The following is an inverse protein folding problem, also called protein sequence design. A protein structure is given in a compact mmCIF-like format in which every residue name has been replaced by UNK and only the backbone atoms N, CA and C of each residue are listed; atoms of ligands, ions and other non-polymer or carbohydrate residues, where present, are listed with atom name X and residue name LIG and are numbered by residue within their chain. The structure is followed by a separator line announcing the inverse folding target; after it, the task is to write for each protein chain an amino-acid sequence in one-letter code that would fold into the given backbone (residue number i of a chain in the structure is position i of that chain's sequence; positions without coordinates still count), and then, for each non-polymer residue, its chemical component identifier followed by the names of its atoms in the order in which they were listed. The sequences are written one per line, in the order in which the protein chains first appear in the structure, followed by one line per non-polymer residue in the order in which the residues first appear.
data_IF_885951757033
#
_entry.id   IF_885951757033
#
_cell.length_a   1.000
_cell.length_b   1.000
_cell.length_c   1.000
_cell.angle_alpha   90.00
_cell.angle_beta   90.00
_cell.angle_gamma   90.00
#
_symmetry.space_group_name_H-M   'P 1'
#
loop_
_entity.id
_entity.type
_entity.pdbx_description
1 polymer ?
#
# COMPACT_ATOMS: atom_id res chain seq x y z
N UNK A 1 -3.33 20.34 -2.03
CA UNK A 1 -2.22 21.08 -3.04
C UNK A 1 -2.73 21.50 -3.67
N UNK A 2 -2.53 23.10 -4.20
CA UNK A 2 -3.33 23.81 -5.56
C UNK A 2 -2.80 22.99 -6.70
N UNK A 3 -3.81 22.93 -8.05
CA UNK A 3 -3.45 21.51 -9.16
C UNK A 3 -2.46 22.88 -9.56
N UNK A 4 -2.08 23.84 -9.80
CA UNK A 4 -1.55 24.67 -10.41
C UNK A 4 -0.08 24.27 -9.69
N UNK A 5 0.58 24.26 -8.31
CA UNK A 5 1.65 23.66 -8.46
C UNK A 5 1.71 22.33 -8.82
N UNK A 6 0.91 21.20 -8.44
CA UNK A 6 0.82 19.81 -9.08
C UNK A 6 1.50 20.15 -10.57
N UNK A 7 0.88 20.71 -11.44
CA UNK A 7 0.97 20.97 -13.15
C UNK A 7 2.53 21.75 -13.20
N UNK A 8 3.26 22.60 -12.38
CA UNK A 8 4.29 22.90 -12.18
C UNK A 8 5.52 21.68 -11.57
N UNK A 9 5.15 21.15 -11.24
CA UNK A 9 5.69 19.91 -10.89
C UNK A 9 6.13 18.73 -11.69
N UNK A 10 5.06 18.35 -12.09
CA UNK A 10 4.91 17.40 -13.51
C UNK A 10 5.38 18.07 -14.48
N UNK A 11 5.62 19.67 -15.00
CA UNK A 11 6.38 19.63 -16.12
C UNK A 11 7.99 19.95 -15.60
N UNK A 12 8.52 20.35 -14.52
CA UNK A 12 9.49 20.24 -14.15
C UNK A 12 10.31 18.82 -14.34
N UNK A 13 9.37 17.85 -13.52
CA UNK A 13 10.20 16.34 -13.92
C UNK A 13 10.20 16.08 -15.15
N UNK A 14 9.13 16.40 -15.95
CA UNK A 14 8.72 15.68 -17.77
C UNK A 14 9.26 16.87 -18.44
N UNK A 15 9.61 18.13 -18.13
CA UNK A 15 10.19 18.87 -19.03
C UNK A 15 9.05 19.60 -19.40
N UNK A 16 9.51 21.23 -19.53
CA UNK A 16 8.72 22.62 -19.96
C UNK A 16 8.42 22.64 -20.80
N UNK A 17 7.20 22.10 -21.39
CA UNK A 17 6.53 23.16 -22.80
C UNK A 17 5.73 21.54 -23.07
N UNK A 18 5.43 20.18 -22.01
CA UNK A 18 4.85 19.05 -22.84
C UNK A 18 3.76 19.20 -21.58
N UNK A 19 2.67 18.44 -22.63
CA UNK A 19 1.29 19.06 -22.36
C UNK A 19 0.36 17.53 -21.86
N UNK A 20 1.26 16.37 -22.45
CA UNK A 20 0.93 14.83 -22.43
C UNK A 20 1.77 14.41 -22.01
N UNK A 21 1.51 13.30 -21.03
CA UNK A 21 2.03 12.31 -20.64
C UNK A 21 2.26 10.71 -20.95
N UNK A 22 2.75 9.91 -21.42
CA UNK A 22 2.93 8.80 -21.52
C UNK A 22 2.86 7.37 -20.82
N UNK A 23 2.40 6.43 -21.10
CA UNK A 23 2.11 5.65 -20.23
C UNK A 23 3.32 5.07 -18.81
N UNK A 24 4.28 5.41 -19.46
CA UNK A 24 5.81 5.05 -18.49
C UNK A 24 6.06 6.40 -17.66
N UNK A 25 5.51 7.36 -18.08
CA UNK A 25 5.65 8.46 -17.49
C UNK A 25 4.46 8.82 -15.97
N UNK A 26 3.62 8.63 -16.79
CA UNK A 26 2.40 8.47 -15.92
C UNK A 26 2.17 6.77 -14.97
N UNK A 27 2.67 6.00 -14.98
CA UNK A 27 3.73 5.19 -14.10
C UNK A 27 4.57 5.45 -12.95
N UNK A 28 5.17 6.15 -13.08
CA UNK A 28 6.55 6.67 -11.83
C UNK A 28 5.48 7.93 -11.20
N UNK A 29 4.86 8.43 -11.70
CA UNK A 29 3.66 9.68 -10.81
C UNK A 29 2.98 8.53 -9.96
N UNK A 30 1.89 8.06 -10.42
CA UNK A 30 1.31 7.12 -9.43
C UNK A 30 1.99 5.97 -8.60
N UNK A 31 3.41 5.84 -9.07
CA UNK A 31 3.91 4.37 -8.62
C UNK A 31 2.87 2.98 -9.11
N UNK A 32 2.58 3.44 -9.78
CA UNK A 32 1.81 1.73 -10.79
C UNK A 32 3.11 1.15 -12.17
N UNK A 33 2.69 0.07 -11.89
CA UNK A 33 4.00 -0.52 -13.25
C UNK A 33 3.11 0.02 -14.72
N UNK A 34 3.84 0.21 -15.79
CA UNK A 34 3.41 0.43 -17.11
C UNK A 34 2.48 -0.56 -17.79
N UNK A 35 2.73 -1.68 -16.91
CA UNK A 35 1.84 -2.81 -17.31
C UNK A 35 0.37 -2.84 -17.04
N UNK A 36 0.42 -2.34 -15.77
CA UNK A 36 -0.77 -2.38 -14.80
C UNK A 36 -1.35 -1.17 -15.76
N UNK A 37 -0.70 0.30 -15.42
CA UNK A 37 -1.58 1.22 -16.72
C UNK A 37 -2.27 0.55 -17.86
N UNK A 38 -1.26 -0.43 -18.58
CA UNK A 38 -1.96 -0.21 -19.73
C UNK A 38 -3.36 -1.22 -19.79
N UNK A 39 -3.38 -1.97 -18.57
CA UNK A 39 -4.14 -3.24 -18.35
C UNK A 39 -5.80 -2.09 -17.94
N UNK A 40 -5.25 -1.21 -17.47
CA UNK A 40 -6.57 -0.15 -16.52
C UNK A 40 -7.27 0.35 -17.85
N UNK A 41 -6.14 0.96 -18.67
CA UNK A 41 -6.56 1.63 -20.14
C UNK A 41 -7.53 0.65 -20.81
N UNK A 42 -7.12 -0.77 -21.32
CA UNK A 42 -7.94 -1.24 -21.79
C UNK A 42 -9.21 -1.86 -21.42
N UNK A 43 -8.77 -1.87 -19.86
CA UNK A 43 -10.34 -2.10 -19.13
C UNK A 43 -11.16 -1.39 -19.20
N UNK A 44 -11.25 0.24 -19.84
CA UNK A 44 -11.81 1.35 -19.53
C UNK A 44 -12.30 1.51 -18.24
N UNK A 45 -11.20 1.25 -17.28
CA UNK A 45 -11.40 1.79 -15.53
C UNK A 45 -10.18 2.96 -15.27
N UNK A 46 -9.48 3.29 -16.39
CA UNK A 46 -8.68 4.22 -16.24
C UNK A 46 -9.22 5.64 -16.16
N UNK A 47 -9.35 6.82 -15.51
CA UNK A 47 -9.85 7.78 -15.07
C UNK A 47 -9.80 8.90 -15.96
N UNK A 48 -8.57 8.38 -16.80
CA UNK A 48 -8.13 9.63 -17.75
C UNK A 48 -8.62 9.39 -19.39
N UNK A 49 -8.90 10.44 -19.93
CA UNK A 49 -9.41 10.62 -21.02
C UNK A 49 -8.07 9.71 -22.62
N UNK A 50 -8.10 9.14 -23.30
CA UNK A 50 -7.17 8.64 -24.05
C UNK A 50 -6.64 9.39 -24.83
N UNK A 51 -5.67 10.39 -25.06
CA UNK A 51 -5.17 11.09 -26.42
C UNK A 51 -4.39 10.36 -27.21
N UNK A 52 -4.25 10.38 -28.51
CA UNK A 52 -3.56 9.48 -29.28
C UNK A 52 -2.46 10.63 -29.92
N UNK A 53 -1.35 10.31 -29.48
CA UNK A 53 -0.20 11.34 -30.54
C UNK A 53 0.49 10.08 -31.32
N UNK A 54 0.41 10.21 -32.51
CA UNK A 54 0.82 9.58 -33.43
C UNK A 54 0.54 8.25 -33.13
N UNK A 55 1.55 6.90 -32.79
CA UNK A 55 0.99 5.65 -32.51
C UNK A 55 0.91 5.21 -30.82
N UNK A 56 1.32 6.50 -30.20
CA UNK A 56 1.58 6.20 -28.72
C UNK A 56 -0.09 6.94 -28.32
N UNK A 57 -0.42 6.55 -27.15
CA UNK A 57 -1.48 7.02 -26.13
C UNK A 57 -1.06 7.65 -25.12
N UNK A 58 -1.12 8.97 -24.78
CA UNK A 58 -0.50 9.59 -23.61
C UNK A 58 -1.82 10.42 -22.70
N UNK A 59 -1.93 10.30 -21.46
CA UNK A 59 -2.90 11.21 -20.87
C UNK A 59 -2.53 12.70 -20.82
N UNK A 60 -3.29 13.91 -20.68
CA UNK A 60 -3.25 15.26 -20.12
C UNK A 60 -2.46 15.53 -18.96
N UNK A 61 -1.35 16.12 -18.50
CA UNK A 61 -1.14 16.81 -17.41
C UNK A 61 -1.90 17.07 -16.46
N UNK A 62 -2.82 17.89 -16.80
CA UNK A 62 -3.98 19.14 -16.14
C UNK A 62 -4.55 17.59 -15.65
N UNK A 63 -5.31 16.56 -16.62
CA UNK A 63 -6.36 16.00 -15.96
C UNK A 63 -5.53 15.02 -15.43
N UNK A 64 -4.27 14.54 -14.86
CA UNK A 64 -3.47 13.97 -14.26
C UNK A 64 -3.26 14.84 -13.18
N UNK A 65 -2.66 16.19 -12.72
CA UNK A 65 -3.40 16.74 -11.92
C UNK A 65 -4.38 17.10 -11.09
N UNK A 66 -5.49 17.70 -11.75
CA UNK A 66 -7.15 17.22 -11.12
C UNK A 66 -7.05 16.16 -10.24
N UNK A 67 -6.84 14.85 -10.81
CA UNK A 67 -7.02 13.43 -10.14
C UNK A 67 -6.14 13.44 -9.12
N UNK A 68 -5.30 13.88 -8.79
CA UNK A 68 -4.04 13.96 -7.59
C UNK A 68 -4.45 14.97 -6.76
N UNK A 69 -5.52 16.20 -7.14
CA UNK A 69 -5.48 17.10 -6.57
C UNK A 69 -7.02 16.73 -5.74
N UNK A 70 -7.87 16.33 -6.40
CA UNK A 70 -8.54 15.71 -6.12
C UNK A 70 -9.03 14.25 -4.88
N UNK A 71 -7.75 14.03 -4.73
CA UNK A 71 -7.54 12.95 -3.31
C UNK A 71 -7.73 11.95 -3.88
N UNK A 72 -6.69 11.07 -4.50
CA UNK A 72 -7.47 10.04 -5.20
C UNK A 72 -7.86 8.57 -4.43
N UNK A 73 -9.11 8.67 -4.64
CA UNK A 73 -9.77 6.76 -3.60
C UNK A 73 -8.92 6.32 -4.65
N UNK A 74 -7.47 5.86 -3.82
CA UNK A 74 -7.22 4.30 -3.58
C UNK A 74 -6.98 3.85 -4.92
N UNK A 75 -6.22 4.07 -5.79
CA UNK A 75 -5.94 2.70 -6.83
C UNK A 75 -5.04 1.55 -5.89
N UNK A 76 -4.41 1.89 -4.85
CA UNK A 76 -4.17 0.45 -3.57
C UNK A 76 -4.62 -0.46 -3.81
N UNK A 77 -5.79 -0.98 -4.36
CA UNK A 77 -6.39 -1.98 -4.51
C UNK A 77 -7.08 -2.52 -5.71
N UNK A 78 -6.64 -2.36 -6.69
CA UNK A 78 -7.08 -3.19 -7.99
C UNK A 78 -6.40 -5.01 -7.64
N UNK A 79 -7.80 -5.22 -7.28
CA UNK A 79 -7.96 -6.86 -7.21
C UNK A 79 -8.07 -7.42 -8.60
N UNK A 80 -6.91 -8.45 -9.00
CA UNK A 80 -6.73 -8.79 -9.95
C UNK A 80 -8.51 -9.73 -10.02
N UNK A 81 -9.67 -9.21 -9.78
CA UNK A 81 -10.81 -10.04 -10.07
C UNK A 81 -11.22 -10.41 -10.92
N UNK A 82 -10.99 -11.91 -11.53
CA UNK A 82 -11.65 -12.52 -12.52
C UNK A 82 -12.34 -11.92 -13.87
N UNK A 83 -11.75 -12.19 -14.88
CA UNK A 83 -13.19 -12.19 -16.27
C UNK A 83 -12.01 -13.08 -17.02
N UNK A 84 -12.82 -14.44 -16.87
CA UNK A 84 -13.38 -15.85 -17.98
C UNK A 84 -13.70 -16.47 -17.35
N UNK A 85 -14.74 -16.74 -17.31
CA UNK A 85 -15.66 -17.78 -17.17
C UNK A 85 -16.16 -17.88 -18.62
N UNK A 86 -15.65 -18.89 -19.51
CA UNK A 86 -16.85 -19.62 -20.32
C UNK A 86 -16.09 -20.51 -21.19
N UNK A 87 -16.60 -22.33 -21.50
CA UNK A 87 -15.75 -23.16 -21.86
C UNK A 87 -16.04 -24.69 -20.99
N UNK A 88 -17.08 -24.57 -20.67
CA UNK A 88 -17.94 -25.93 -20.82
C UNK A 88 -17.39 -27.21 -21.81
N UNK A 89 -16.50 -28.12 -21.46
CA UNK A 89 -16.25 -29.43 -22.14
C UNK A 89 -16.46 -30.54 -21.19
N UNK A 90 -18.01 -31.12 -20.87
CA UNK A 90 -18.06 -32.64 -20.58
C UNK A 90 -16.72 -33.48 -19.65
N UNK A 91 -17.26 -34.16 -18.80
CA UNK A 91 -16.66 -35.22 -18.66
C UNK A 91 -16.64 -36.65 -19.20
N UNK A 92 -15.54 -36.93 -19.28
CA UNK A 92 -15.29 -38.59 -19.88
C UNK A 92 -14.21 -39.27 -18.86
N UNK A 93 -14.92 -40.37 -18.44
CA UNK A 93 -13.86 -41.10 -17.35
C UNK A 93 -12.57 -41.94 -18.23
N UNK A 94 -11.73 -42.20 -17.14
CA UNK A 94 -10.73 -42.99 -17.76
C UNK A 94 -10.52 -43.88 -18.59
N UNK A 95 -9.37 -44.63 -18.47
CA UNK A 95 -8.46 -45.98 -18.37
C UNK A 95 -7.27 -45.35 -17.72
N UNK A 96 -6.89 -46.77 -16.98
CA UNK A 96 -5.23 -46.61 -16.27
C UNK A 96 -4.61 -47.52 -17.13
N UNK A 97 -3.09 -46.81 -17.12
CA UNK A 97 -2.10 -47.54 -16.79
C UNK A 97 -0.42 -47.01 -17.16
N UNK A 98 0.32 -47.19 -15.90
CA UNK A 98 1.68 -47.70 -16.31
C UNK A 98 2.94 -46.43 -16.48
N UNK A 99 3.35 -46.60 -15.08
CA UNK A 99 5.13 -46.61 -15.44
C UNK A 99 5.60 -44.92 -15.15
N UNK A 100 6.10 -44.85 -14.53
CA UNK A 100 7.43 -44.21 -13.64
C UNK A 100 8.46 -43.68 -14.58
N UNK A 101 8.50 -42.45 -14.74
CA UNK A 101 10.02 -41.92 -15.57
C UNK A 101 10.03 -40.38 -14.33
N UNK A 102 11.74 -40.89 -13.50
CA UNK A 102 11.75 -39.43 -12.51
C UNK A 102 12.23 -38.05 -13.63
N UNK A 103 10.82 -37.45 -13.89
CA UNK A 103 11.75 -36.15 -14.24
C UNK A 103 11.67 -34.95 -13.28
N UNK A 104 13.09 -34.93 -13.10
CA UNK A 104 13.69 -33.80 -12.21
C UNK A 104 12.91 -32.46 -12.35
N UNK A 105 12.20 -32.71 -12.05
CA UNK A 105 10.83 -31.17 -11.36
C UNK A 105 11.90 -30.10 -11.02
N UNK A 106 12.30 -29.34 -11.28
CA UNK A 106 12.67 -27.63 -11.07
C UNK A 106 11.07 -26.87 -10.66
N UNK A 107 11.18 -27.44 -9.28
CA UNK A 107 10.03 -26.74 -8.55
C UNK A 107 9.98 -25.26 -8.39
N UNK A 108 9.29 -24.73 -9.74
CA UNK A 108 9.09 -23.02 -9.62
C UNK A 108 7.63 -23.02 -8.45
N UNK A 109 8.49 -22.19 -7.44
CA UNK A 109 7.89 -22.03 -6.21
C UNK A 109 6.10 -21.78 -6.55
N UNK A 110 5.63 -22.70 -6.05
CA UNK A 110 4.58 -22.48 -5.66
C UNK A 110 3.97 -21.31 -4.95
N UNK A 111 3.27 -20.02 -5.62
CA UNK A 111 3.06 -19.56 -4.72
C UNK A 111 1.88 -20.05 -3.33
N UNK A 112 2.22 -19.85 -2.23
CA UNK A 112 1.21 -20.09 -1.16
C UNK A 112 0.10 -19.72 -1.26
N UNK A 113 -0.67 -21.24 -1.01
CA UNK A 113 -2.30 -21.10 -1.09
C UNK A 113 -3.19 -19.99 -0.37
N UNK A 114 -3.75 -19.60 -0.80
CA UNK A 114 -4.79 -18.07 0.12
C UNK A 114 -4.76 -19.14 1.18
N UNK A 115 -5.21 -19.81 1.93
CA UNK A 115 -5.03 -20.42 3.43
C UNK A 115 -4.12 -20.15 4.49
N UNK A 116 -2.75 -20.96 3.99
CA UNK A 116 -1.51 -20.81 4.97
C UNK A 116 -1.01 -19.29 5.25
N UNK A 117 -1.44 -18.62 3.52
CA UNK A 117 -1.46 -17.23 3.76
C UNK A 117 -2.05 -16.12 4.88
N UNK A 118 -3.65 -16.78 4.23
CA UNK A 118 -4.37 -15.78 5.38
C UNK A 118 -4.10 -16.69 7.04
N UNK A 119 -3.91 -17.65 7.40
CA UNK A 119 -2.76 -17.66 8.47
C UNK A 119 -1.73 -17.12 9.39
N UNK A 120 -0.67 -17.02 8.36
CA UNK A 120 0.52 -16.17 8.47
C UNK A 120 -0.12 -14.66 8.80
N UNK A 121 -0.91 -14.39 8.44
CA UNK A 121 -1.58 -12.82 8.56
C UNK A 121 -2.70 -12.53 9.81
N UNK A 122 -3.38 -13.84 9.92
CA UNK A 122 -3.96 -14.20 11.71
C UNK A 122 -2.35 -14.07 12.81
N UNK A 123 -1.46 -14.98 12.43
CA UNK A 123 -0.62 -14.77 13.23
C UNK A 123 0.55 -13.48 13.74
N UNK A 124 0.55 -13.30 12.59
CA UNK A 124 0.94 -11.68 12.23
C UNK A 124 0.38 -10.42 13.24
N UNK A 125 -1.16 -10.75 12.89
CA UNK A 125 -1.99 -9.46 13.72
C UNK A 125 -2.09 -9.82 14.94
N UNK A 126 -1.91 -11.01 15.74
CA UNK A 126 -2.15 -11.48 17.09
C UNK A 126 -0.75 -11.60 17.77
N UNK A 127 0.52 -11.42 17.11
CA UNK A 127 1.70 -10.84 17.54
C UNK A 127 1.68 -9.08 17.77
N UNK A 128 1.46 -8.97 16.75
CA UNK A 128 0.96 -6.81 16.45
C UNK A 128 0.21 -6.65 17.89
N UNK A 129 -1.05 -7.17 18.34
CA UNK A 129 -1.81 -7.15 19.05
C UNK A 129 -1.37 -7.09 20.54
N UNK A 130 -0.44 -8.09 20.67
CA UNK A 130 0.84 -8.27 21.83
C UNK A 130 1.81 -7.45 22.21
N UNK A 131 2.24 -7.15 21.50
CA UNK A 131 3.37 -5.82 21.24
C UNK A 131 2.95 -4.73 21.24
N UNK A 132 1.55 -4.14 20.88
CA UNK A 132 0.92 -2.94 21.39
C UNK A 132 0.35 -3.46 22.92
N UNK A 133 -0.27 -4.60 23.69
CA UNK A 133 -0.47 -4.62 24.53
C UNK A 133 1.06 -3.90 25.89
N UNK A 134 1.61 -4.69 25.21
CA UNK A 134 3.37 -4.47 25.98
C UNK A 134 3.81 -3.27 25.85
N UNK A 135 3.29 -2.48 25.12
CA UNK A 135 3.80 -0.96 25.04
C UNK A 135 2.80 -0.15 25.88
N UNK A 136 1.54 -0.44 25.56
CA UNK A 136 0.77 0.30 26.39
C UNK A 136 0.98 0.08 28.16
N UNK A 137 1.32 -0.93 28.65
CA UNK A 137 1.87 -1.44 29.84
C UNK A 137 2.81 -0.86 30.22
N UNK A 138 4.15 -0.57 29.77
CA UNK A 138 5.38 0.20 29.39
C UNK A 138 4.59 1.75 29.91
N UNK A 139 3.88 2.04 29.10
CA UNK A 139 3.70 3.50 29.16
C UNK A 139 2.83 3.78 30.22
N UNK A 140 1.83 3.05 30.65
CA UNK A 140 1.28 3.16 31.91
C UNK A 140 2.44 3.43 33.23
N UNK A 141 2.88 2.39 33.37
CA UNK A 141 4.05 1.99 34.51
C UNK A 141 5.10 3.49 34.34
N UNK A 142 5.92 3.66 33.11
CA UNK A 142 6.08 5.43 33.39
C UNK A 142 5.67 6.43 33.59
N UNK A 143 4.11 6.55 33.42
CA UNK A 143 3.35 7.67 33.73
C UNK A 143 3.27 7.76 35.28
N UNK A 144 2.89 6.59 36.07
CA UNK A 144 3.15 6.13 37.87
C UNK A 144 4.41 6.68 37.72
N UNK A 145 5.18 6.13 37.48
CA UNK A 145 6.77 6.50 38.00
C UNK A 145 7.12 7.97 37.74
N UNK A 146 6.93 8.73 36.79
CA UNK A 146 6.96 10.36 36.73
C UNK A 146 5.69 10.86 37.40
N UNK A 147 4.57 10.43 38.04
CA UNK A 147 3.52 11.31 38.81
C UNK A 147 4.46 10.95 40.52
N UNK A 148 4.89 9.89 40.75
CA UNK A 148 5.34 9.52 42.31
C UNK A 148 6.59 10.09 42.18
N UNK A 149 7.65 10.24 41.22
CA UNK A 149 8.79 11.02 41.70
C UNK A 149 8.63 12.66 41.71
N UNK A 150 7.08 13.09 40.93
CA UNK A 150 6.66 14.60 41.24
C UNK A 150 5.89 14.88 42.79
N UNK A 151 5.71 14.27 43.22
CA UNK A 151 4.99 13.99 44.12
C UNK A 151 6.09 14.01 45.37
N UNK A 152 6.97 13.21 45.27
CA UNK A 152 8.29 13.30 46.24
C UNK A 152 9.21 14.50 46.25
N UNK A 153 9.40 15.08 45.11
CA UNK A 153 9.73 16.88 44.70
C UNK A 153 9.75 17.58 45.31
N UNK A 154 8.17 17.64 45.11
CA UNK A 154 7.17 18.35 45.79
C UNK A 154 6.87 18.73 47.22
N UNK A 155 6.89 17.24 48.02
CA UNK A 155 7.01 17.55 49.27
C UNK A 155 8.15 17.38 49.95
N UNK A 156 9.54 17.28 49.22
CA UNK A 156 10.57 17.79 49.80
C UNK A 156 11.29 19.50 49.84
N UNK A 157 10.36 19.89 48.29
CA UNK A 157 10.18 21.66 48.81
C UNK A 157 9.23 22.46 49.29
N UNK A 158 8.76 21.74 50.17
CA UNK A 158 7.47 21.98 51.59
C UNK A 158 8.35 22.44 52.69
N UNK A 159 9.33 21.36 53.35
CA UNK A 159 9.76 21.02 54.79
C UNK A 159 10.89 21.77 54.74
N UNK A 160 11.36 22.94 55.13
CA UNK A 160 11.57 23.96 55.43
C UNK A 160 11.62 24.51 56.44
N UNK A 161 11.79 23.87 57.58
CA UNK A 161 11.33 24.75 59.08
C UNK A 161 11.87 25.68 58.92
N UNK A 162 11.41 27.28 59.19
CA UNK A 162 11.72 28.50 59.10
C UNK A 162 12.13 28.74 60.45
N UNK A 163 13.42 28.49 61.26
CA UNK A 163 14.09 28.79 61.81
C UNK A 163 13.84 30.32 62.90
N UNK A 164 12.95 30.64 63.50
CA UNK A 164 12.30 32.20 63.93
C UNK A 164 13.95 32.18 64.92
N UNK A 165 15.03 32.90 64.55
CA UNK A 165 15.84 33.36 65.86
C UNK A 165 15.11 34.14 66.49
N UNK A 166 15.18 34.31 68.05
CA UNK A 166 14.90 34.99 69.18
C UNK A 166 16.32 35.85 68.91
#
# INVERSE_FOLDING_TARGET
MDIKDIVADLRETFGKGRMVLFPEEVAQVIGLSPKAINNLRHRKKFPFTPKRIGNKIGVSIYELAEWIASGSPELEHAEPDNAATTGTTRKRKAPASAKQAPATSTSKARRPSLGPLLMSMRKMIAQQEAELHLARDLFANLEKLHMERNIDKKVSSGSAPKRRRL
#
